data_IF_865398513614
#
_entry.id   IF_865398513614
#
_cell.length_a   1.000
_cell.length_b   1.000
_cell.length_c   1.000
_cell.angle_alpha   90.00
_cell.angle_beta   90.00
_cell.angle_gamma   90.00
#
_symmetry.space_group_name_H-M   'P 1'
#
loop_
_entity.id
_entity.type
_entity.pdbx_description
1 polymer ?
#
# COMPACT_ATOMS: atom_id res chain seq x y z
N UNK A 1 2.22 -16.89 -27.16
CA UNK A 1 2.64 -16.15 -25.95
C UNK A 1 2.92 -16.54 -24.09
N UNK A 2 3.53 -16.77 -23.40
CA UNK A 2 3.08 -17.34 -22.78
C UNK A 2 2.38 -16.06 -21.36
N UNK A 3 1.71 -16.50 -20.99
CA UNK A 3 0.92 -15.64 -20.25
C UNK A 3 1.63 -15.41 -18.84
N UNK A 4 1.76 -14.59 -18.75
CA UNK A 4 2.41 -14.31 -17.23
C UNK A 4 2.01 -14.50 -16.20
N UNK A 5 2.29 -15.00 -14.84
CA UNK A 5 1.36 -15.19 -13.70
C UNK A 5 0.85 -14.29 -12.96
N UNK A 6 -0.13 -14.45 -11.97
CA UNK A 6 -0.05 -12.79 -11.09
C UNK A 6 1.18 -12.56 -10.52
N UNK A 7 1.98 -13.22 -10.01
CA UNK A 7 3.10 -13.20 -8.99
C UNK A 7 4.51 -12.70 -10.21
N UNK A 8 4.45 -13.18 -11.82
CA UNK A 8 5.53 -12.61 -12.50
C UNK A 8 5.42 -10.89 -12.72
N UNK A 9 3.80 -10.43 -12.75
CA UNK A 9 4.00 -9.15 -12.85
C UNK A 9 3.88 -8.17 -11.63
N UNK A 10 3.59 -9.26 -10.21
CA UNK A 10 3.84 -8.46 -9.37
C UNK A 10 5.31 -7.84 -8.88
N UNK A 11 6.27 -8.92 -9.37
CA UNK A 11 7.63 -8.92 -9.47
C UNK A 11 7.84 -7.84 -10.27
N UNK A 12 7.98 -7.78 -11.64
CA UNK A 12 8.53 -6.97 -12.26
C UNK A 12 7.46 -5.37 -12.00
N UNK A 13 6.18 -5.16 -11.29
CA UNK A 13 6.12 -3.89 -10.72
C UNK A 13 6.64 -3.67 -9.61
N UNK A 14 7.09 -4.64 -8.69
CA UNK A 14 7.89 -4.25 -7.43
C UNK A 14 9.51 -3.77 -7.61
N UNK A 15 10.10 -4.11 -8.82
CA UNK A 15 11.36 -4.04 -9.35
C UNK A 15 11.35 -2.75 -10.06
N UNK A 16 9.98 -2.26 -10.59
CA UNK A 16 10.19 -0.75 -11.38
C UNK A 16 9.63 0.29 -10.33
N UNK A 17 9.17 -0.48 -9.51
CA UNK A 17 8.84 0.46 -8.42
C UNK A 17 9.54 1.13 -7.17
N UNK A 18 10.33 -0.05 -6.66
CA UNK A 18 11.68 0.62 -6.21
C UNK A 18 12.46 1.37 -6.43
N UNK A 19 12.76 1.09 -8.11
CA UNK A 19 13.73 1.69 -8.74
C UNK A 19 13.23 3.44 -8.62
N UNK A 20 11.81 3.50 -8.68
CA UNK A 20 11.54 4.67 -9.32
C UNK A 20 11.35 5.59 -7.75
N UNK A 21 11.05 5.00 -6.59
CA UNK A 21 10.89 5.40 -5.36
C UNK A 21 12.08 5.81 -4.69
N UNK A 22 13.72 5.03 -4.93
CA UNK A 22 14.72 5.02 -4.68
C UNK A 22 15.26 6.54 -5.37
N UNK A 23 14.35 7.02 -7.06
CA UNK A 23 15.06 7.84 -7.54
C UNK A 23 14.40 9.25 -6.57
N UNK A 24 13.03 8.97 -6.86
CA UNK A 24 12.24 10.53 -5.85
C UNK A 24 12.95 10.45 -4.43
N UNK A 25 13.36 9.69 -3.74
CA UNK A 25 13.69 9.09 -2.14
C UNK A 25 15.27 10.11 -1.80
N UNK A 26 16.07 9.90 -2.87
CA UNK A 26 17.16 10.69 -2.99
C UNK A 26 17.46 12.19 -3.53
N UNK A 27 16.58 12.42 -3.48
CA UNK A 27 15.79 13.90 -3.85
C UNK A 27 16.10 15.00 -2.89
N UNK A 28 17.06 16.06 -3.00
CA UNK A 28 16.87 17.03 -1.35
C UNK A 28 15.85 17.54 -0.90
N UNK A 29 14.69 17.50 -1.90
CA UNK A 29 12.87 18.51 -1.58
C UNK A 29 12.54 17.22 -1.48
N UNK A 30 13.08 15.98 -1.04
CA UNK A 30 12.04 14.94 -0.80
C UNK A 30 13.01 14.13 0.75
N UNK A 31 13.76 13.78 0.25
CA UNK A 31 14.25 12.58 1.17
C UNK A 31 13.41 12.04 2.54
N UNK A 32 12.57 11.38 2.35
CA UNK A 32 12.10 10.64 2.93
C UNK A 32 11.91 8.88 3.00
N UNK A 33 11.79 8.26 4.27
CA UNK A 33 11.71 6.78 3.92
C UNK A 33 10.24 6.20 3.53
N UNK A 34 10.71 5.18 2.46
CA UNK A 34 9.34 4.52 2.16
C UNK A 34 9.13 3.12 2.21
N UNK A 35 7.87 2.82 1.86
CA UNK A 35 7.87 0.99 2.18
C UNK A 35 6.54 0.62 2.20
N UNK A 36 5.80 -0.78 2.05
CA UNK A 36 4.57 -1.13 1.66
C UNK A 36 4.24 -2.18 3.30
N UNK A 37 3.12 -2.27 2.66
CA UNK A 37 2.43 -3.07 4.09
C UNK A 37 2.25 -4.31 4.27
N UNK A 38 1.72 -4.57 2.77
CA UNK A 38 1.32 -6.19 2.29
C UNK A 38 2.05 -6.98 1.70
N UNK A 39 2.12 -8.67 1.95
CA UNK A 39 3.16 -9.22 1.37
C UNK A 39 2.25 -9.75 0.12
N UNK A 40 2.42 -9.63 -0.90
CA UNK A 40 1.97 -9.87 -2.27
C UNK A 40 2.48 -11.18 -2.73
N UNK A 41 3.69 -11.65 -2.04
CA UNK A 41 3.97 -13.35 -2.76
C UNK A 41 2.73 -14.30 -2.00
N UNK A 42 2.05 -13.86 -1.09
CA UNK A 42 1.15 -14.72 -0.57
C UNK A 42 0.09 -14.81 -1.54
N UNK A 43 -0.12 -14.09 -2.41
CA UNK A 43 -0.90 -14.10 -3.36
C UNK A 43 -1.83 -14.93 -3.89
N UNK A 44 -2.44 -15.98 -4.47
CA UNK A 44 -2.53 -17.27 -4.98
C UNK A 44 -3.12 -17.22 -6.64
N UNK A 45 -4.12 -15.81 -6.05
CA UNK A 45 -5.03 -15.53 -7.28
C UNK A 45 -5.14 -14.20 -7.14
N UNK A 46 -6.42 -13.60 -7.62
CA UNK A 46 -6.86 -12.32 -7.83
C UNK A 46 -7.34 -11.51 -6.01
N UNK A 47 -6.76 -11.13 -5.35
CA UNK A 47 -7.46 -10.93 -3.98
C UNK A 47 -8.76 -10.42 -4.20
N UNK A 48 -9.41 -11.16 -3.13
CA UNK A 48 -10.99 -10.45 -2.78
C UNK A 48 -11.04 -9.26 -1.99
N UNK A 49 -10.24 -8.77 -1.74
CA UNK A 49 -10.08 -7.55 -1.10
C UNK A 49 -9.22 -6.76 -1.29
N UNK A 50 -8.95 -5.31 -1.65
CA UNK A 50 -7.58 -4.64 -1.30
C UNK A 50 -7.98 -3.15 -0.93
N UNK A 51 -7.54 -2.98 0.38
CA UNK A 51 -7.85 -1.79 1.10
C UNK A 51 -6.46 -0.75 0.83
N UNK A 52 -6.82 0.31 0.62
CA UNK A 52 -6.19 1.61 0.00
C UNK A 52 -5.78 2.22 1.21
N UNK A 53 -5.01 2.73 1.67
CA UNK A 53 -4.47 4.20 2.45
C UNK A 53 -4.02 5.34 1.64
N UNK A 54 -3.80 6.42 2.57
CA UNK A 54 -2.94 7.32 1.57
C UNK A 54 -1.57 6.95 1.67
N UNK A 55 -0.95 6.98 2.83
CA UNK A 55 0.83 6.67 2.88
C UNK A 55 1.05 6.19 4.31
N UNK A 56 2.08 5.54 4.84
CA UNK A 56 1.87 4.77 5.77
C UNK A 56 2.60 5.71 6.55
N UNK A 57 2.02 5.03 8.28
CA UNK A 57 1.81 6.45 9.01
C UNK A 57 3.65 6.37 10.24
N UNK A 58 4.13 7.42 10.47
CA UNK A 58 5.17 7.12 11.40
C UNK A 58 4.99 7.83 12.71
N UNK A 59 4.94 7.28 13.76
CA UNK A 59 4.46 8.25 15.20
C UNK A 59 5.88 9.20 15.21
N UNK A 60 6.66 8.39 14.67
CA UNK A 60 8.02 8.83 15.56
C UNK A 60 8.26 10.15 14.45
N UNK A 61 7.64 10.63 13.53
CA UNK A 61 7.60 11.86 12.18
C UNK A 61 8.11 11.19 11.11
N UNK A 62 8.76 12.19 10.27
CA UNK A 62 9.82 11.77 8.79
C UNK A 62 11.23 10.90 9.15
N UNK A 63 10.90 10.08 8.73
CA UNK A 63 12.06 9.39 8.90
C UNK A 63 13.44 10.03 7.66
N UNK A 64 14.29 10.29 6.98
CA UNK A 64 15.02 10.56 6.34
C UNK A 64 15.10 9.59 5.26
N UNK A 65 15.32 9.48 3.94
CA UNK A 65 15.79 8.02 3.67
C UNK A 65 17.45 7.66 3.52
N UNK A 66 17.85 8.96 3.83
CA UNK A 66 19.59 8.90 3.69
C UNK A 66 19.86 8.11 5.32
N UNK A 67 18.67 8.41 6.36
CA UNK A 67 18.71 7.35 7.52
C UNK A 67 18.44 5.74 7.37
N UNK A 68 17.48 5.44 6.44
CA UNK A 68 16.73 4.62 6.12
C UNK A 68 17.98 3.53 5.51
N UNK A 69 18.97 4.18 4.39
CA UNK A 69 19.91 3.51 4.31
C UNK A 69 21.10 3.40 4.76
N UNK A 70 21.42 3.95 5.75
CA UNK A 70 22.67 4.30 7.28
C UNK A 70 21.92 2.57 8.17
N UNK A 71 20.69 2.76 8.17
CA UNK A 71 20.36 1.90 9.29
C UNK A 71 20.00 0.67 8.90
N UNK A 72 20.80 -0.37 8.92
CA UNK A 72 20.91 -1.65 8.58
C UNK A 72 20.13 -2.28 10.04
N UNK A 73 19.61 -1.52 11.17
CA UNK A 73 19.41 -2.52 12.26
C UNK A 73 17.87 -2.04 12.85
N UNK A 74 17.26 -1.12 12.08
CA UNK A 74 15.95 -0.71 12.53
C UNK A 74 15.37 -1.85 12.46
N UNK A 75 14.95 -2.17 13.62
CA UNK A 75 13.78 -2.98 14.49
C UNK A 75 12.37 -2.63 14.04
N UNK A 76 12.05 -1.53 13.56
CA UNK A 76 10.91 -0.83 14.07
C UNK A 76 10.20 -0.81 12.73
N UNK A 77 9.34 -1.67 12.26
CA UNK A 77 8.39 -1.94 10.98
C UNK A 77 9.42 -1.50 9.14
N UNK A 78 10.66 -1.17 9.74
CA UNK A 78 11.29 -0.69 8.48
C UNK A 78 12.81 -1.29 8.28
N UNK A 79 13.01 -2.33 7.69
CA UNK A 79 14.26 -2.88 7.39
C UNK A 79 14.68 -2.00 6.13
N UNK A 80 15.90 -1.10 6.28
CA UNK A 80 16.55 -1.08 4.91
C UNK A 80 15.93 -0.69 3.48
N UNK A 81 16.24 0.53 3.04
CA UNK A 81 15.98 0.73 1.48
C UNK A 81 15.53 -0.41 0.92
N UNK A 82 14.50 -0.04 0.85
CA UNK A 82 13.25 -1.54 -0.18
C UNK A 82 13.95 -1.77 -1.14
N UNK A 83 14.06 -3.03 -1.20
CA UNK A 83 15.05 -3.73 -2.35
C UNK A 83 13.23 -4.20 -2.88
N UNK A 84 13.10 -5.33 -4.44
CA UNK A 84 12.13 -5.80 -5.07
C UNK A 84 11.89 -6.67 -4.17
N UNK A 85 12.31 -6.91 -2.98
CA UNK A 85 11.87 -8.41 -2.59
C UNK A 85 11.08 -7.72 -1.31
N UNK A 86 11.30 -6.85 -0.82
CA UNK A 86 10.79 -6.19 0.54
C UNK A 86 9.13 -5.66 -0.52
N UNK A 87 9.18 -4.98 -0.86
CA UNK A 87 8.41 -4.39 -1.60
C UNK A 87 7.20 -5.42 -2.21
N UNK A 88 7.79 -6.87 -2.39
CA UNK A 88 7.06 -7.77 -3.20
C UNK A 88 6.39 -8.58 -2.16
N UNK A 89 7.23 -9.08 -0.81
CA UNK A 89 6.86 -9.55 0.34
C UNK A 89 6.29 -9.08 1.62
N UNK A 90 6.61 -7.39 1.41
CA UNK A 90 5.60 -6.53 2.53
C UNK A 90 7.20 -6.41 3.53
N UNK A 91 7.10 -5.86 4.70
CA UNK A 91 8.23 -5.50 5.57
C UNK A 91 8.10 -6.57 7.11
N UNK A 92 9.30 -6.70 7.14
CA UNK A 92 9.49 -7.74 8.40
C UNK A 92 10.25 -7.04 9.67
N UNK A 93 9.47 -7.54 10.88
CA UNK A 93 9.63 -7.18 11.91
C UNK A 93 11.06 -7.72 12.49
N UNK A 94 12.26 -7.00 12.56
CA UNK A 94 13.61 -7.35 12.70
C UNK A 94 13.45 -8.83 14.28
N UNK A 95 12.82 -7.93 15.40
CA UNK A 95 12.81 -8.31 16.69
C UNK A 95 11.80 -9.48 16.91
N UNK A 96 11.00 -9.67 15.98
CA UNK A 96 9.85 -10.55 16.22
C UNK A 96 10.23 -12.10 15.34
N UNK A 97 11.10 -11.70 14.18
CA UNK A 97 11.34 -12.70 13.06
C UNK A 97 9.84 -12.49 12.21
N UNK A 98 8.80 -11.57 12.44
CA UNK A 98 7.69 -12.10 11.73
C UNK A 98 7.00 -11.18 10.73
N UNK A 99 6.65 -11.34 9.95
CA UNK A 99 5.95 -10.16 8.89
C UNK A 99 5.02 -8.88 9.84
N UNK A 100 5.72 -7.72 9.70
CA UNK A 100 5.64 -6.22 10.05
C UNK A 100 4.13 -6.64 10.07
N UNK A 101 3.24 -6.90 8.92
CA UNK A 101 1.76 -7.13 8.26
C UNK A 101 1.08 -7.84 9.87
N UNK A 102 1.81 -8.91 10.55
CA UNK A 102 1.12 -9.75 11.64
C UNK A 102 0.93 -8.45 13.05
N UNK A 103 1.61 -7.89 13.02
CA UNK A 103 1.27 -6.47 13.71
C UNK A 103 0.23 -5.09 13.24
N UNK A 104 0.25 -5.38 12.31
CA UNK A 104 -1.07 -4.46 11.79
C UNK A 104 -2.51 -4.84 12.60
N UNK A 105 -2.73 -6.04 12.37
CA UNK A 105 -4.22 -7.15 13.09
C UNK A 105 -3.96 -6.43 14.13
N UNK A 106 -3.09 -6.31 15.40
CA UNK A 106 -3.74 -5.58 16.69
C UNK A 106 -3.86 -4.08 16.64
N UNK A 107 -3.32 -2.99 15.23
CA UNK A 107 -3.85 -2.01 15.67
C UNK A 107 -5.21 -1.99 15.59
N UNK A 108 -5.48 -0.15 15.80
CA UNK A 108 -7.33 -0.17 16.51
C UNK A 108 -8.03 0.38 14.84
N UNK A 109 -7.25 0.65 13.98
CA UNK A 109 -8.26 0.99 12.69
C UNK A 109 -8.12 -0.42 11.87
N UNK A 110 -7.86 -1.39 12.52
CA UNK A 110 -7.77 -3.00 11.99
C UNK A 110 -9.11 -3.70 12.70
N UNK A 111 -9.32 -3.08 14.03
CA UNK A 111 -10.18 -4.06 14.99
C UNK A 111 -11.61 -2.87 14.05
N UNK A 112 -11.21 -1.80 13.71
CA UNK A 112 -12.64 -1.09 13.36
C UNK A 112 -12.72 -1.77 11.98
N UNK A 113 -12.44 -1.92 11.08
CA UNK A 113 -12.63 -2.19 9.77
C UNK A 113 -13.07 -3.67 9.79
N UNK A 114 -12.69 -4.29 10.72
CA UNK A 114 -13.24 -5.80 11.33
C UNK A 114 -14.50 -5.93 11.30
N UNK A 115 -15.14 -4.78 12.18
CA UNK A 115 -16.43 -4.69 12.82
C UNK A 115 -16.95 -4.06 11.45
N UNK A 116 -16.22 -3.14 10.67
CA UNK A 116 -17.68 -2.79 9.51
C UNK A 116 -17.93 -4.27 8.80
N UNK A 117 -16.59 -4.65 8.71
CA UNK A 117 -16.54 -5.82 7.82
C UNK A 117 -17.65 -7.50 8.10
N UNK A 118 -17.83 -6.81 9.67
CA UNK A 118 -18.84 -8.26 10.53
C UNK A 118 -19.41 -9.14 9.35
N UNK A 119 -20.75 -8.14 9.14
CA UNK A 119 -21.83 -8.06 8.48
C UNK A 119 -22.03 -8.61 6.77
N UNK A 120 -20.77 -8.75 6.32
CA UNK A 120 -20.19 -9.18 4.89
C UNK A 120 -19.67 -10.13 4.71
N UNK A 121 -19.54 -10.90 3.65
CA UNK A 121 -18.90 -11.94 2.90
C UNK A 121 -17.42 -11.71 3.07
N UNK A 122 -17.12 -10.16 3.23
CA UNK A 122 -15.47 -9.68 3.29
C UNK A 122 -15.15 -10.02 4.92
N UNK A 123 -16.20 -10.64 6.27
CA UNK A 123 -15.25 -10.34 7.13
C UNK A 123 -14.40 -12.01 7.47
N UNK A 124 -14.33 -12.82 6.64
CA UNK A 124 -13.32 -13.97 7.09
C UNK A 124 -12.20 -13.68 6.38
N UNK A 125 -12.31 -12.82 4.90
CA UNK A 125 -10.92 -12.34 3.85
C UNK A 125 -10.31 -11.59 4.86
N UNK A 126 -10.16 -10.70 5.57
CA UNK A 126 -9.79 -9.54 5.79
C UNK A 126 -8.68 -9.80 6.67
N UNK A 127 -9.11 -11.35 7.13
CA UNK A 127 -7.57 -12.34 7.97
C UNK A 127 -6.90 -12.92 7.17
N UNK A 128 -7.30 -13.23 5.91
CA UNK A 128 -6.50 -14.28 5.06
C UNK A 128 -5.49 -13.24 3.96
N UNK A 129 -4.46 -13.56 4.21
CA UNK A 129 -3.11 -13.17 3.40
C UNK A 129 -3.16 -13.45 1.99
N UNK A 130 -3.47 -14.32 2.02
CA UNK A 130 -3.73 -14.90 0.36
C UNK A 130 -4.53 -14.40 -0.49
N UNK A 131 -5.60 -13.89 0.31
CA UNK A 131 -6.77 -12.67 -0.93
C UNK A 131 -7.14 -11.23 -0.28
N UNK A 132 -5.65 -11.33 0.17
CA UNK A 132 -6.30 -9.41 0.52
C UNK A 132 -4.59 -8.81 0.44
N UNK A 133 -4.98 -7.55 -0.48
CA UNK A 133 -4.12 -6.08 -0.18
C UNK A 133 -3.83 -5.36 0.28
N UNK A 134 -3.16 -5.04 1.41
CA UNK A 134 -3.23 -3.53 2.27
C UNK A 134 -2.11 -2.97 1.46
N UNK A 135 -2.01 -1.62 0.80
CA UNK A 135 -1.45 -0.93 0.46
C UNK A 135 -1.94 0.32 1.28
N UNK A 136 -1.07 1.87 0.12
CA UNK A 136 -0.63 3.20 0.24
C UNK A 136 -1.23 3.67 -1.40
N UNK A 137 -1.57 5.13 -1.35
CA UNK A 137 -1.87 6.18 -2.70
C UNK A 137 -0.03 5.92 -2.56
N UNK A 138 0.59 6.26 -1.70
CA UNK A 138 1.82 6.54 -1.88
C UNK A 138 2.88 5.84 -0.74
N UNK A 139 3.97 5.36 -0.82
CA UNK A 139 4.63 4.51 0.17
C UNK A 139 5.71 5.46 0.76
N UNK A 140 5.58 6.54 0.44
CA UNK A 140 6.59 7.62 1.59
C UNK A 140 5.55 7.61 3.02
N UNK A 141 6.54 7.43 3.99
CA UNK A 141 5.95 7.23 5.68
C UNK A 141 6.09 9.05 5.85
N UNK A 142 5.06 9.43 6.48
CA UNK A 142 5.23 10.73 7.20
C UNK A 142 4.22 10.54 8.64
N UNK A 143 4.69 11.07 9.28
CA UNK A 143 3.75 11.37 11.01
C UNK A 143 2.63 11.30 10.58
N UNK A 144 1.94 12.17 9.51
CA UNK A 144 0.68 12.04 9.54
C UNK A 144 0.17 12.37 8.27
N UNK A 145 -1.31 11.95 7.57
CA UNK A 145 -1.50 11.85 6.32
C UNK A 145 -1.41 13.32 4.94
N UNK A 146 -1.37 14.47 6.26
CA UNK A 146 -1.06 15.71 5.72
C UNK A 146 0.89 16.52 5.50
N UNK A 147 1.32 15.23 6.12
CA UNK A 147 2.89 15.46 5.82
C UNK A 147 3.28 15.14 4.41
N UNK A 148 1.96 14.19 3.27
CA UNK A 148 2.93 14.27 2.13
C UNK A 148 2.38 15.45 1.03
N UNK A 149 3.48 16.35 0.80
CA UNK A 149 2.79 17.04 -0.70
C UNK A 149 2.02 16.75 -1.47
N UNK A 150 0.93 17.43 -2.45
CA UNK A 150 0.18 16.99 -3.17
C UNK A 150 0.99 16.99 -4.47
N UNK A 151 2.26 16.98 -4.41
CA UNK A 151 3.69 17.22 -5.60
C UNK A 151 3.88 15.81 -5.59
N UNK A 152 4.35 15.06 -4.36
CA UNK A 152 4.70 13.85 -4.29
C UNK A 152 3.58 12.77 -4.46
N UNK A 153 2.50 12.90 -3.80
CA UNK A 153 1.15 12.14 -3.38
C UNK A 153 0.72 11.65 -4.90
N UNK A 154 0.66 13.10 -6.12
CA UNK A 154 0.70 12.72 -7.60
C UNK A 154 1.65 12.41 -8.18
N UNK A 155 3.02 11.95 -8.37
CA UNK A 155 4.05 11.87 -8.77
C UNK A 155 3.79 10.28 -8.36
N UNK A 156 3.31 9.70 -7.36
CA UNK A 156 3.12 8.03 -6.86
C UNK A 156 2.43 7.32 -6.84
N UNK A 157 1.14 8.19 -6.88
CA UNK A 157 -0.17 7.66 -7.09
C UNK A 157 -0.21 6.33 -8.27
N UNK A 158 0.53 6.97 -9.65
CA UNK A 158 0.89 6.15 -10.15
C UNK A 158 1.21 4.68 -10.26
N UNK A 159 2.14 4.12 -9.30
CA UNK A 159 2.44 3.24 -9.54
C UNK A 159 1.45 2.04 -8.32
N UNK A 160 0.32 2.66 -7.81
CA UNK A 160 -0.39 2.25 -6.94
C UNK A 160 -2.04 1.64 -7.71
N UNK A 161 -1.71 2.41 -8.94
CA UNK A 161 -2.47 2.27 -9.83
C UNK A 161 -2.50 1.27 -11.12
N UNK A 162 -1.00 1.18 -11.09
CA UNK A 162 -0.37 0.10 -11.52
C UNK A 162 -0.33 -1.22 -11.03
N UNK A 163 -0.12 -1.25 -9.43
CA UNK A 163 -0.51 -2.25 -8.67
C UNK A 163 -2.46 -3.04 -8.84
N UNK A 164 -3.00 -1.84 -9.08
CA UNK A 164 -4.43 -2.08 -8.32
C UNK A 164 -4.89 -2.96 -9.77
N UNK A 165 -3.92 -2.28 -10.93
CA UNK A 165 -4.43 -3.17 -12.39
C UNK A 165 -3.77 -4.40 -12.73
N UNK A 166 -2.40 -4.52 -11.94
CA UNK A 166 -2.12 -5.97 -12.05
C UNK A 166 -2.72 -6.90 -11.41
N UNK A 167 -3.18 -6.35 -10.40
CA UNK A 167 -4.12 -7.76 -8.97
C UNK A 167 -5.68 -7.37 -9.72
N UNK A 168 -6.09 -6.67 -10.05
CA UNK A 168 -7.89 -6.79 -10.36
C UNK A 168 -8.09 -7.26 -9.35
N UNK A 169 -8.47 -6.03 -7.94
CA UNK A 169 -8.83 -7.19 -6.86
C UNK A 169 -10.67 -6.93 -6.95
N UNK A 170 -10.98 -7.56 -6.26
CA UNK A 170 -13.01 -8.01 -6.70
C UNK A 170 -13.46 -7.01 -6.06
N UNK A 171 -12.87 -6.64 -4.51
CA UNK A 171 -13.83 -5.08 -3.65
C UNK A 171 -12.45 -4.53 -3.31
N UNK A 172 -12.53 -3.25 -3.11
CA UNK A 172 -11.58 -1.70 -2.90
C UNK A 172 -12.34 -1.49 -1.61
N UNK A 173 -11.61 -0.89 -0.73
CA UNK A 173 -12.05 0.02 0.25
C UNK A 173 -10.88 0.94 0.35
N UNK A 174 -10.63 2.00 0.27
CA UNK A 174 -10.14 3.62 0.32
C UNK A 174 -10.34 3.91 1.95
N UNK A 175 -9.08 3.99 2.66
CA UNK A 175 -9.15 4.50 3.58
C UNK A 175 -8.34 6.05 3.49
N UNK A 176 -8.14 6.37 2.27
CA UNK A 176 -7.32 7.81 2.05
C UNK A 176 -8.24 8.74 1.88
N UNK A 177 -9.35 8.87 2.67
CA UNK A 177 -10.11 10.40 2.41
C UNK A 177 -10.11 10.87 1.32
N UNK A 178 -11.88 11.56 1.41
CA UNK A 178 -12.07 12.16 0.09
C UNK A 178 -11.15 12.49 -1.07
N UNK A 179 -10.50 13.51 -0.73
CA UNK A 179 -9.47 14.09 -2.01
C UNK A 179 -8.74 13.28 -2.47
N UNK A 180 -7.72 12.44 -1.86
CA UNK A 180 -7.08 11.08 -2.14
C UNK A 180 -7.62 10.05 -3.05
N UNK A 181 -9.15 9.92 -2.66
CA UNK A 181 -9.78 9.07 -3.32
C UNK A 181 -10.14 9.88 -4.85
N UNK A 182 -10.60 11.13 -4.73
CA UNK A 182 -10.75 11.99 -6.26
C UNK A 182 -9.79 11.80 -7.07
N UNK A 183 -9.09 12.02 -6.38
CA UNK A 183 -6.89 12.01 -7.02
C UNK A 183 -6.61 10.58 -7.57
N UNK A 184 -6.95 9.69 -7.00
CA UNK A 184 -6.96 8.09 -7.61
C UNK A 184 -8.04 7.88 -8.90
N UNK A 185 -9.18 8.34 -8.38
CA UNK A 185 -10.24 8.23 -9.50
C UNK A 185 -10.05 8.87 -10.59
N UNK A 186 -9.52 10.12 -10.73
CA UNK A 186 -9.23 11.07 -11.62
C UNK A 186 -7.86 10.47 -12.59
N UNK A 187 -7.18 10.21 -12.13
CA UNK A 187 -5.91 9.38 -12.71
C UNK A 187 -6.25 8.28 -13.45
N UNK A 188 -7.03 7.32 -12.59
CA UNK A 188 -7.48 6.02 -13.44
C UNK A 188 -8.23 6.03 -14.39
N UNK A 189 -9.49 7.01 -14.71
CA UNK A 189 -10.04 7.51 -15.82
C UNK A 189 -9.47 7.85 -17.00
N UNK A 190 -8.40 8.76 -16.92
CA UNK A 190 -7.64 9.25 -17.56
C UNK A 190 -6.07 7.83 -18.11
N UNK A 191 -6.09 7.32 -17.17
CA UNK A 191 -5.24 5.58 -18.12
C UNK A 191 -6.74 4.82 -18.56
N UNK A 192 -7.34 5.08 -18.37
CA UNK A 192 -8.40 3.96 -18.70
C UNK A 192 -8.59 2.52 -18.19
N UNK A 193 -7.54 2.78 -16.80
CA UNK A 193 -7.24 1.42 -16.20
C UNK A 193 -8.60 0.89 -15.47
N UNK A 194 -9.28 1.18 -14.83
CA UNK A 194 -10.52 0.70 -14.61
C UNK A 194 -11.55 1.43 -14.79
N UNK A 195 -13.10 0.85 -14.64
CA UNK A 195 -14.34 1.44 -14.39
C UNK A 195 -14.72 1.11 -13.18
N UNK A 196 -15.46 1.70 -11.97
CA UNK A 196 -15.69 1.01 -10.75
C UNK A 196 -16.93 2.18 -10.62
N UNK A 197 -18.10 1.78 -10.46
CA UNK A 197 -19.09 2.55 -9.47
C UNK A 197 -18.59 2.52 -7.92
N UNK A 198 -18.57 3.81 -7.40
CA UNK A 198 -18.53 3.95 -6.27
C UNK A 198 -19.58 4.29 -5.13
N UNK A 199 -19.75 3.39 -3.80
CA UNK A 199 -20.88 4.09 -2.85
C UNK A 199 -20.32 4.66 -1.85
N UNK A 200 -20.77 5.69 -1.19
CA UNK A 200 -20.41 6.46 -0.18
C UNK A 200 -21.59 6.08 0.94
N UNK A 201 -20.30 5.10 2.12
CA UNK A 201 -20.99 4.83 3.19
C UNK A 201 -20.13 5.72 4.31
N UNK A 202 -21.17 6.39 5.27
CA UNK A 202 -21.21 6.74 6.77
C UNK A 202 -19.90 7.95 6.51
N UNK A 203 -19.74 8.55 5.64
CA UNK A 203 -19.30 10.07 5.71
C UNK A 203 -17.62 9.78 5.30
N UNK A 204 -16.90 8.80 5.62
CA UNK A 204 -15.52 8.59 5.00
C UNK A 204 -15.06 7.56 4.85
N UNK A 205 -16.02 6.21 4.15
CA UNK A 205 -15.43 5.28 3.48
C UNK A 205 -16.30 5.13 2.26
N UNK A 206 -15.23 4.56 1.28
CA UNK A 206 -15.72 4.81 0.09
C UNK A 206 -15.55 3.05 -0.41
N UNK A 207 -16.68 2.25 -0.48
CA UNK A 207 -16.88 1.06 -1.12
C UNK A 207 -17.47 1.31 -2.50
N UNK A 208 -16.17 0.35 -3.82
CA UNK A 208 -16.24 0.20 -5.06
C UNK A 208 -16.73 -0.80 -5.03
N UNK A 209 -18.11 -1.39 -6.15
CA UNK A 209 -18.14 -2.21 -6.41
C UNK A 209 -18.17 -2.58 -7.76
#
# INVERSE_FOLDING_TARGET
>A
LKYMNIQEKLEKWAEKTVDAYHQIAKRDDVNIAYYTQSDLSLLVEMPELMIVGINPGNPYGITPYTEQCKNKNWSYLYNNPLDKNHLWKGNYCKEEGKPSWDNHRKWRYWSGLKKCLSQTTLSTVIDDDSKIIVTNASFFSTKTADGISESLLTETIPYTLDLINIATPKNMIFLSGKKCFERLFRLSKSSKLFQFEYKHICGKIFVGI
#
